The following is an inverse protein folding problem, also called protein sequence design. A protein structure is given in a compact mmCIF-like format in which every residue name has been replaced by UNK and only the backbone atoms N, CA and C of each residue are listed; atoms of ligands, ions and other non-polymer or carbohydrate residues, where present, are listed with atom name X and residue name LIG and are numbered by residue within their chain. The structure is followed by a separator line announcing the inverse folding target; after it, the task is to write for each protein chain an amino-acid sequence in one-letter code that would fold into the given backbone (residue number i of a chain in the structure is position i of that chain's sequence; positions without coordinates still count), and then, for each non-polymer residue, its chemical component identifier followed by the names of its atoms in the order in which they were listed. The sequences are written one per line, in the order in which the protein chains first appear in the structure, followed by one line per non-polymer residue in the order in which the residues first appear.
data_IF_581011812496
#
_entry.id   IF_581011812496
#
_cell.length_a   1.000
_cell.length_b   1.000
_cell.length_c   1.000
_cell.angle_alpha   90.00
_cell.angle_beta   90.00
_cell.angle_gamma   90.00
#
_symmetry.space_group_name_H-M   'P 1'
#
loop_
_entity.id
_entity.type
_entity.pdbx_description
1 polymer ?
#
# COMPACT_ATOMS: atom_id res chain seq x y z
N UNK A 1 32.37 39.53 -8.03
CA UNK A 1 31.14 39.57 -7.44
C UNK A 1 30.15 38.82 -8.47
N UNK A 2 29.45 38.16 -7.61
CA UNK A 2 28.14 37.00 -8.49
C UNK A 2 27.10 38.15 -8.38
N UNK A 3 26.34 38.21 -9.81
CA UNK A 3 25.04 38.80 -9.57
C UNK A 3 23.76 38.01 -8.52
N UNK A 4 23.32 38.62 -7.76
CA UNK A 4 22.19 37.45 -7.15
C UNK A 4 21.20 36.79 -7.51
N UNK A 5 21.04 37.50 -8.77
CA UNK A 5 20.60 36.47 -9.81
C UNK A 5 21.10 35.37 -10.35
N UNK A 6 22.23 34.94 -10.67
CA UNK A 6 22.88 33.82 -10.59
C UNK A 6 22.84 33.15 -9.75
N UNK A 7 22.76 33.23 -8.62
CA UNK A 7 23.00 32.55 -7.70
C UNK A 7 21.21 31.60 -7.50
N UNK A 8 20.35 32.79 -7.86
CA UNK A 8 19.06 31.94 -7.70
C UNK A 8 18.56 30.92 -8.98
N UNK A 9 18.82 31.36 -9.72
CA UNK A 9 19.10 30.91 -11.37
C UNK A 9 19.62 29.16 -11.48
N UNK A 10 21.03 29.28 -10.91
CA UNK A 10 21.35 27.79 -10.37
C UNK A 10 20.68 26.94 -9.70
N UNK A 11 20.18 27.63 -8.47
CA UNK A 11 19.69 26.80 -6.99
C UNK A 11 18.45 26.32 -7.84
N UNK A 12 17.57 27.16 -9.09
CA UNK A 12 17.01 26.83 -9.33
C UNK A 12 16.55 25.66 -10.40
N UNK A 13 18.14 25.77 -11.54
CA UNK A 13 18.51 24.53 -12.00
C UNK A 13 18.75 23.13 -11.81
N UNK A 14 19.30 23.14 -10.45
CA UNK A 14 19.94 22.09 -9.51
C UNK A 14 18.55 21.43 -9.06
N UNK A 15 17.71 22.11 -8.53
CA UNK A 15 16.25 21.92 -8.01
C UNK A 15 15.06 21.22 -9.30
N UNK A 16 15.55 21.48 -10.21
CA UNK A 16 14.52 20.85 -11.38
C UNK A 16 15.34 19.48 -11.73
N UNK A 17 16.78 19.89 -11.80
CA UNK A 17 17.07 18.42 -12.66
C UNK A 17 17.39 17.27 -11.47
N UNK A 18 17.22 17.51 -10.23
CA UNK A 18 17.14 16.49 -9.29
C UNK A 18 15.68 16.00 -9.30
N UNK A 19 14.38 17.12 -9.45
CA UNK A 19 13.62 16.41 -9.26
C UNK A 19 12.86 15.14 -9.98
N UNK A 20 13.52 14.58 -10.84
CA UNK A 20 13.23 13.34 -11.32
C UNK A 20 13.09 12.16 -10.70
N UNK A 21 14.63 12.17 -10.32
CA UNK A 21 15.56 11.55 -9.19
C UNK A 21 14.76 11.09 -8.01
N UNK A 22 13.86 12.80 -7.57
CA UNK A 22 13.08 12.49 -6.24
C UNK A 22 11.98 11.88 -6.87
N UNK A 23 11.41 11.87 -8.03
CA UNK A 23 10.37 10.97 -8.46
C UNK A 23 10.39 9.72 -8.43
N UNK A 24 11.61 9.10 -9.08
CA UNK A 24 11.96 7.45 -8.83
C UNK A 24 11.93 6.99 -7.38
N UNK A 25 12.17 7.52 -6.02
CA UNK A 25 12.49 7.15 -4.97
C UNK A 25 10.85 6.51 -4.78
N UNK A 26 9.51 7.48 -5.09
CA UNK A 26 8.33 6.65 -4.67
C UNK A 26 7.95 5.92 -5.49
N UNK A 27 8.90 4.97 -6.24
CA UNK A 27 8.16 4.39 -7.28
C UNK A 27 9.37 2.73 -7.38
N UNK A 28 10.22 3.11 -6.75
CA UNK A 28 11.51 2.04 -6.46
C UNK A 28 11.16 1.66 -4.86
N UNK A 29 11.22 0.15 -5.40
CA UNK A 29 11.62 -0.90 -4.11
C UNK A 29 12.91 -1.07 -4.22
N UNK A 30 13.49 -1.18 -3.03
CA UNK A 30 14.75 -1.62 -3.33
C UNK A 30 15.26 -2.86 -3.59
N UNK A 31 15.46 -3.20 -4.71
CA UNK A 31 15.93 -4.47 -5.11
C UNK A 31 17.69 -4.47 -4.85
N UNK A 32 17.90 -5.22 -3.47
CA UNK A 32 19.33 -5.50 -3.33
C UNK A 32 19.58 -6.35 -4.36
N UNK A 33 20.68 -6.34 -5.32
CA UNK A 33 21.52 -7.06 -6.35
C UNK A 33 22.16 -7.60 -4.98
N UNK A 34 22.66 -9.00 -4.64
CA UNK A 34 23.37 -9.61 -4.13
C UNK A 34 24.58 -9.34 -3.26
N UNK A 35 24.09 -9.16 -2.14
CA UNK A 35 25.13 -9.40 -0.94
C UNK A 35 24.58 -9.70 -0.03
N UNK A 36 24.73 -10.84 0.69
CA UNK A 36 24.69 -11.46 2.25
C UNK A 36 23.51 -11.33 2.99
N UNK A 37 23.04 -12.62 2.89
CA UNK A 37 22.09 -13.57 3.51
C UNK A 37 21.67 -13.03 5.19
N UNK A 38 20.56 -12.54 5.38
CA UNK A 38 19.78 -12.23 6.16
C UNK A 38 18.58 -11.61 5.81
N UNK A 39 17.76 -12.09 4.33
CA UNK A 39 17.01 -11.43 3.56
C UNK A 39 15.50 -11.35 4.04
N UNK A 40 15.48 -10.09 4.93
CA UNK A 40 14.18 -9.59 4.82
C UNK A 40 13.86 -8.00 4.74
N UNK A 41 12.98 -8.06 3.57
CA UNK A 41 12.74 -6.85 3.25
C UNK A 41 11.85 -6.24 4.08
N UNK A 42 12.06 -5.24 4.81
CA UNK A 42 11.25 -4.95 5.65
C UNK A 42 10.60 -4.22 5.95
N UNK A 43 9.33 -4.79 5.56
CA UNK A 43 8.05 -4.37 5.77
C UNK A 43 7.65 -4.53 6.92
N UNK A 44 7.38 -2.77 7.46
CA UNK A 44 6.25 -3.06 8.71
C UNK A 44 4.77 -4.03 8.26
N UNK A 45 4.77 -4.74 9.38
CA UNK A 45 3.42 -5.36 9.39
C UNK A 45 1.99 -4.37 9.66
N UNK A 46 1.19 -4.47 8.98
CA UNK A 46 -0.01 -3.42 9.47
C UNK A 46 -0.17 -4.41 10.65
N UNK A 47 -0.98 -3.88 11.88
CA UNK A 47 -1.78 -3.86 12.85
C UNK A 47 -3.02 -4.76 11.90
N UNK A 48 -3.18 -5.70 13.51
CA UNK A 48 -4.41 -6.72 13.58
C UNK A 48 -5.92 -5.41 13.44
N UNK A 49 -6.44 -5.85 12.08
CA UNK A 49 -7.98 -4.75 12.64
C UNK A 49 -8.84 -6.17 12.56
N UNK A 50 -9.92 -5.42 13.55
CA UNK A 50 -11.22 -6.67 13.94
C UNK A 50 -12.26 -5.58 14.10
N UNK A 51 -13.26 -6.73 13.81
CA UNK A 51 -14.89 -6.38 13.56
C UNK A 51 -14.87 -5.52 15.08
N UNK A 52 -16.01 -4.18 14.67
CA UNK A 52 -16.61 -4.13 15.81
C UNK A 52 -18.00 -4.47 16.41
N UNK A 53 -18.55 -4.57 16.95
CA UNK A 53 -20.05 -5.16 17.91
C UNK A 53 -20.72 -5.24 16.77
N UNK A 54 -21.58 -4.35 16.14
CA UNK A 54 -22.10 -4.46 14.74
C UNK A 54 -22.11 -5.10 14.04
N UNK A 55 -20.94 -5.52 13.40
CA UNK A 55 -20.82 -6.55 12.13
C UNK A 55 -21.52 -7.64 12.41
N UNK A 56 -21.67 -7.77 10.88
CA UNK A 56 -22.66 -8.97 10.86
C UNK A 56 -21.59 -10.35 10.18
N UNK A 57 -22.17 -11.48 10.91
CA UNK A 57 -21.62 -12.75 11.01
C UNK A 57 -21.42 -13.20 9.54
N UNK A 58 -19.83 -13.43 9.30
CA UNK A 58 -20.00 -14.07 8.11
C UNK A 58 -20.46 -15.68 7.91
N UNK A 59 -21.60 -16.10 7.43
CA UNK A 59 -22.23 -17.25 7.77
C UNK A 59 -21.44 -18.19 6.42
N UNK A 60 -20.23 -18.36 6.76
CA UNK A 60 -20.23 -19.84 6.02
C UNK A 60 -21.16 -20.80 5.84
N UNK A 61 -21.80 -20.66 4.63
CA UNK A 61 -22.99 -21.48 4.42
C UNK A 61 -22.98 -22.79 5.09
N UNK A 62 -24.22 -23.28 5.12
CA UNK A 62 -23.79 -24.30 6.02
C UNK A 62 -23.62 -25.47 5.52
N UNK A 63 -22.30 -26.55 6.18
CA UNK A 63 -22.11 -27.62 5.41
C UNK A 63 -20.90 -27.79 4.83
N UNK A 64 -19.49 -27.87 5.60
CA UNK A 64 -18.81 -28.89 5.44
C UNK A 64 -17.58 -28.40 4.55
N UNK A 65 -16.45 -27.45 5.29
CA UNK A 65 -15.40 -27.29 4.88
C UNK A 65 -14.73 -25.63 4.65
N UNK A 66 -13.39 -26.01 5.63
CA UNK A 66 -12.68 -24.77 5.56
C UNK A 66 -12.52 -23.65 4.52
N UNK A 67 -13.49 -22.37 4.11
CA UNK A 67 -13.17 -21.57 3.18
C UNK A 67 -14.40 -20.65 3.22
N UNK A 68 -14.16 -18.74 3.80
CA UNK A 68 -14.91 -18.07 3.29
C UNK A 68 -15.13 -18.22 1.98
N UNK A 69 -16.14 -18.99 1.23
CA UNK A 69 -16.98 -18.59 -0.27
C UNK A 69 -16.76 -16.98 -0.11
N UNK A 70 -16.59 -16.81 -1.65
CA UNK A 70 -16.37 -15.57 -2.11
C UNK A 70 -17.71 -14.92 -2.54
N UNK A 71 -18.64 -16.07 -2.26
CA UNK A 71 -20.67 -15.92 -2.76
C UNK A 71 -21.53 -15.66 -1.15
N UNK A 72 -20.70 -15.14 -0.34
CA UNK A 72 -21.44 -15.01 0.52
C UNK A 72 -21.93 -13.42 0.79
N UNK A 73 -23.23 -13.01 0.93
CA UNK A 73 -23.44 -11.75 0.60
C UNK A 73 -23.02 -10.83 1.89
N UNK A 74 -22.89 -11.28 3.06
CA UNK A 74 -21.96 -10.58 4.10
C UNK A 74 -20.68 -9.95 3.53
N UNK A 75 -19.70 -10.31 2.68
CA UNK A 75 -18.61 -9.62 2.24
C UNK A 75 -18.70 -8.55 1.63
N UNK A 76 -17.99 -7.53 1.90
CA UNK A 76 -17.93 -6.68 0.36
C UNK A 76 -16.61 -7.18 -0.06
N UNK A 77 -16.81 -7.10 -1.73
CA UNK A 77 -16.04 -7.29 -2.69
C UNK A 77 -14.74 -6.27 -3.31
N UNK A 78 -13.55 -5.98 -2.48
CA UNK A 78 -13.23 -5.20 -2.87
C UNK A 78 -12.46 -5.47 -4.63
N UNK A 79 -12.06 -4.81 -5.43
CA UNK A 79 -11.22 -5.68 -6.72
C UNK A 79 -10.49 -4.23 -7.07
N UNK A 80 -8.69 -4.20 -7.00
CA UNK A 80 -8.06 -3.10 -7.41
C UNK A 80 -7.16 -3.57 -7.88
N UNK A 81 -6.24 -2.99 -9.02
CA UNK A 81 -5.30 -3.37 -9.55
C UNK A 81 -3.73 -2.75 -8.70
N UNK A 82 -3.18 -4.32 -8.99
CA UNK A 82 -1.44 -4.15 -8.45
C UNK A 82 -0.56 -3.82 -9.27
N UNK A 83 0.12 -2.58 -9.19
CA UNK A 83 0.87 -2.61 -10.25
C UNK A 83 2.30 -1.70 -9.39
N UNK A 84 3.22 -2.13 -9.95
CA UNK A 84 4.71 -2.03 -9.27
C UNK A 84 5.11 -0.67 -9.28
N UNK A 85 4.51 0.21 -10.09
CA UNK A 85 4.73 2.08 -10.36
C UNK A 85 4.08 2.34 -9.03
N UNK A 86 2.88 1.79 -8.80
CA UNK A 86 1.98 2.34 -7.83
C UNK A 86 1.78 1.36 -6.16
N UNK A 87 2.91 0.34 -6.21
CA UNK A 87 2.24 -0.44 -5.17
C UNK A 87 2.24 -0.05 -3.66
N UNK A 88 3.51 1.32 -3.54
CA UNK A 88 3.42 1.78 -2.11
C UNK A 88 2.37 2.48 -2.03
N UNK A 89 1.35 3.52 -2.56
CA UNK A 89 0.14 3.73 -3.25
C UNK A 89 -1.11 3.05 -3.18
N UNK A 90 -0.97 1.72 -3.69
CA UNK A 90 -1.93 0.69 -3.68
C UNK A 90 -2.22 0.01 -1.88
N UNK A 91 -0.74 -0.25 -1.84
CA UNK A 91 -0.73 -0.98 -0.09
C UNK A 91 -1.27 0.33 0.74
N UNK A 92 -0.82 1.34 0.50
CA UNK A 92 -1.06 2.46 1.49
C UNK A 92 -3.34 2.51 1.37
N UNK A 93 -3.45 3.01 0.26
CA UNK A 93 -5.19 2.36 -0.04
C UNK A 93 -5.55 1.49 0.92
N UNK A 94 -4.86 -0.07 0.61
CA UNK A 94 -5.20 -1.10 1.31
C UNK A 94 -5.35 -0.58 2.67
N UNK A 95 -4.12 -0.60 3.24
CA UNK A 95 -4.60 -0.52 4.83
C UNK A 95 -5.29 0.99 5.26
N UNK A 96 -5.52 2.12 4.42
CA UNK A 96 -6.48 2.97 4.37
C UNK A 96 -8.34 2.53 4.54
N UNK A 97 -8.66 1.55 4.11
CA UNK A 97 -9.75 1.03 3.92
C UNK A 97 -9.95 -0.09 5.43
N UNK A 98 -8.58 -0.86 5.74
CA UNK A 98 -8.37 -1.59 6.65
C UNK A 98 -8.69 -0.81 8.37
N UNK A 99 -8.12 0.19 8.04
CA UNK A 99 -8.42 0.78 9.34
C UNK A 99 -9.21 2.20 9.60
N UNK A 100 -10.42 2.06 8.53
CA UNK A 100 -11.65 3.63 8.34
C UNK A 100 -12.82 2.53 8.33
N UNK A 101 -12.71 1.15 8.00
CA UNK A 101 -13.89 0.44 7.61
C UNK A 101 -14.44 -0.18 9.26
N UNK A 102 -15.41 -0.07 9.60
CA UNK A 102 -16.01 -0.77 11.21
C UNK A 102 -16.23 -2.11 10.96
N UNK A 103 -16.18 -3.15 9.80
CA UNK A 103 -15.62 -4.20 9.82
C UNK A 103 -15.06 -4.75 8.69
N UNK A 104 -13.82 -4.83 8.97
CA UNK A 104 -12.83 -5.11 8.45
C UNK A 104 -12.22 -6.62 8.00
N UNK A 105 -12.80 -7.18 9.07
CA UNK A 105 -12.69 -9.06 8.38
C UNK A 105 -13.70 -9.64 7.26
N UNK A 106 -15.14 -8.75 7.05
CA UNK A 106 -15.62 -8.76 5.87
C UNK A 106 -15.33 -8.58 4.54
N UNK A 107 -14.00 -7.67 4.79
CA UNK A 107 -13.68 -7.32 3.36
C UNK A 107 -12.78 -8.39 2.41
N UNK A 108 -13.04 -8.99 1.29
CA UNK A 108 -12.39 -9.98 0.70
C UNK A 108 -12.08 -8.89 -0.55
N UNK A 109 -10.69 -8.71 -0.57
CA UNK A 109 -9.78 -8.32 -1.75
C UNK A 109 -9.47 -9.69 -2.98
N UNK A 110 -10.12 -9.17 -3.88
CA UNK A 110 -9.17 -9.42 -5.25
C UNK A 110 -8.19 -9.03 -6.01
#
# INVERSE_FOLDING_TARGET
MVLPGSIAAVAFLLITLSAPLICLGIRSFPARTELGSDGSFGFAEAPEYRNGVDCPVVNGGSGKGVGTTSCDASLVHVAMTLDSEYLRGSMAAVHSVLRHTSCPENLFFH
#
